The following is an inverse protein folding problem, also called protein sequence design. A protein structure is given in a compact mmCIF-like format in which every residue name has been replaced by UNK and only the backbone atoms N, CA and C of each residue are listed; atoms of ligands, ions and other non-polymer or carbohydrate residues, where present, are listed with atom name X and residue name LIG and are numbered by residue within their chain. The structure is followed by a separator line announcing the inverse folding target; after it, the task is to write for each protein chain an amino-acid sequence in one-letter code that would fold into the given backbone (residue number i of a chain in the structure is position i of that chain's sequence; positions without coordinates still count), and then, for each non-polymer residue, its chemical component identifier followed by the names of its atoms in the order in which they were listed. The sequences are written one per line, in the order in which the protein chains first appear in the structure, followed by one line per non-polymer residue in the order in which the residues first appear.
data_IF_446030607517
#
_entry.id   IF_446030607517
#
_cell.length_a   1.000
_cell.length_b   1.000
_cell.length_c   1.000
_cell.angle_alpha   90.00
_cell.angle_beta   90.00
_cell.angle_gamma   90.00
#
_symmetry.space_group_name_H-M   'P 1'
#
loop_
_entity.id
_entity.type
_entity.pdbx_description
1 polymer ?
#
# COMPACT_ATOMS: atom_id res chain seq x y z
N UNK A 1 4.11 1.04 -22.25
CA UNK A 1 4.04 1.88 -21.18
C UNK A 1 4.11 1.22 -20.02
N UNK A 2 5.52 -0.12 -19.90
CA UNK A 2 5.48 -1.14 -19.12
C UNK A 2 6.39 -1.65 -18.62
N UNK A 3 7.28 -0.54 -17.90
CA UNK A 3 8.58 -0.89 -17.36
C UNK A 3 8.66 0.14 -16.51
N UNK A 4 7.93 -0.47 -15.01
CA UNK A 4 8.01 0.00 -13.99
C UNK A 4 8.29 -0.99 -13.22
N UNK A 5 8.21 -2.65 -13.34
CA UNK A 5 8.13 -3.43 -11.90
C UNK A 5 9.71 -4.42 -12.38
N UNK A 6 10.86 -4.23 -13.18
CA UNK A 6 11.61 -4.81 -12.94
C UNK A 6 12.52 -4.73 -11.65
N UNK A 7 13.17 -5.42 -10.96
CA UNK A 7 13.87 -5.72 -9.70
C UNK A 7 13.38 -5.02 -8.35
N UNK A 8 12.45 -5.87 -7.64
CA UNK A 8 12.83 -6.27 -5.98
C UNK A 8 12.82 -7.08 -5.48
N UNK A 9 14.34 -7.57 -5.94
CA UNK A 9 14.88 -9.06 -4.59
C UNK A 9 14.47 -8.67 -3.82
N UNK A 10 13.78 -9.54 -2.96
CA UNK A 10 13.06 -9.51 -1.34
C UNK A 10 14.46 -9.94 -0.68
N UNK A 11 15.49 -9.27 -0.22
CA UNK A 11 15.97 -9.84 1.08
C UNK A 11 15.44 -9.70 2.38
N UNK A 12 15.31 -11.11 2.40
CA UNK A 12 14.72 -11.51 4.23
C UNK A 12 15.82 -10.91 4.96
N UNK A 13 15.69 -9.41 5.82
CA UNK A 13 16.38 -9.15 7.05
C UNK A 13 16.28 -9.94 7.61
N UNK A 14 17.28 -10.75 8.82
CA UNK A 14 17.67 -11.00 10.05
C UNK A 14 17.09 -10.33 11.11
N UNK A 15 16.33 -10.25 11.78
CA UNK A 15 15.84 -9.67 13.18
C UNK A 15 16.94 -10.04 14.29
N UNK A 16 18.18 -9.01 14.19
CA UNK A 16 19.15 -9.09 15.32
C UNK A 16 19.27 -7.45 15.85
N UNK A 17 18.14 -7.33 16.87
CA UNK A 17 18.29 -6.38 17.66
C UNK A 17 19.07 -5.80 18.22
N UNK A 18 20.42 -5.27 18.09
CA UNK A 18 21.60 -4.81 18.81
C UNK A 18 21.43 -3.25 19.10
N UNK A 19 21.31 -3.42 20.45
CA UNK A 19 20.72 -2.33 21.17
C UNK A 19 21.92 -1.33 20.87
N UNK A 20 21.34 0.18 19.92
CA UNK A 20 22.90 0.41 20.01
C UNK A 20 22.60 1.99 21.00
N UNK A 21 23.62 1.76 21.82
CA UNK A 21 23.75 2.24 23.09
C UNK A 21 23.70 4.16 22.83
N UNK A 22 22.66 4.79 23.34
CA UNK A 22 22.14 6.17 22.77
C UNK A 22 23.50 7.26 23.57
N UNK A 23 24.72 7.17 24.25
CA UNK A 23 25.22 7.80 25.22
C UNK A 23 26.39 8.14 24.74
N UNK A 24 26.97 8.03 23.44
CA UNK A 24 28.07 8.15 22.79
C UNK A 24 28.26 9.06 21.54
N UNK A 25 27.39 9.91 21.08
CA UNK A 25 27.47 9.94 19.78
C UNK A 25 26.81 11.64 20.17
N UNK A 26 26.81 11.96 21.03
CA UNK A 26 26.97 13.73 21.55
C UNK A 26 28.28 14.20 21.74
N UNK A 27 28.93 13.15 22.39
CA UNK A 27 30.29 13.67 22.91
C UNK A 27 31.50 14.28 21.79
N UNK A 28 31.47 13.59 20.89
CA UNK A 28 32.21 13.55 19.94
C UNK A 28 32.03 15.24 18.65
N UNK A 29 31.35 15.48 19.14
CA UNK A 29 30.81 17.07 17.91
C UNK A 29 30.92 17.88 18.41
N UNK A 30 31.61 18.30 20.32
CA UNK A 30 31.78 19.12 20.81
C UNK A 30 33.35 19.27 20.63
N UNK A 31 34.26 18.42 20.22
CA UNK A 31 35.49 18.14 20.71
C UNK A 31 36.61 18.62 19.47
N UNK A 32 35.60 18.98 18.29
CA UNK A 32 36.03 19.03 16.84
C UNK A 32 36.13 20.64 16.80
N UNK A 33 35.49 21.34 17.26
CA UNK A 33 34.93 22.94 17.43
C UNK A 33 35.95 23.25 18.38
N UNK A 34 36.20 22.54 19.43
CA UNK A 34 37.03 23.28 20.56
C UNK A 34 38.82 22.94 20.27
N UNK A 35 39.02 22.36 19.11
CA UNK A 35 40.50 22.16 18.74
C UNK A 35 41.10 23.41 17.67
N UNK A 36 39.99 24.13 17.53
CA UNK A 36 39.78 25.49 16.64
C UNK A 36 39.97 26.69 17.21
N UNK A 37 40.00 27.17 18.53
CA UNK A 37 39.46 28.12 19.36
C UNK A 37 40.85 28.54 20.29
N UNK A 38 41.85 27.74 19.55
CA UNK A 38 43.29 28.23 20.56
C UNK A 38 44.37 29.37 19.23
N UNK A 39 43.49 30.69 18.48
CA UNK A 39 44.39 31.42 17.86
C UNK A 39 44.45 32.01 18.65
N UNK A 40 46.35 32.97 19.27
CA UNK A 40 46.33 33.90 19.92
C UNK A 40 45.70 35.35 19.03
N UNK A 41 45.24 36.36 19.65
CA UNK A 41 45.11 37.26 18.88
C UNK A 41 46.20 37.84 18.06
N UNK A 42 45.86 37.88 16.55
CA UNK A 42 46.93 38.37 15.58
C UNK A 42 46.26 39.77 15.92
N UNK A 43 47.17 40.30 15.87
CA UNK A 43 47.16 41.89 15.60
C UNK A 43 46.93 42.04 14.27
N UNK A 44 45.90 42.44 13.95
CA UNK A 44 45.04 42.71 12.58
C UNK A 44 45.87 44.03 12.11
N UNK A 45 47.20 43.99 11.33
CA UNK A 45 47.45 45.14 10.95
C UNK A 45 46.65 45.65 10.18
N UNK A 46 45.71 46.32 9.86
CA UNK A 46 45.17 46.99 8.71
C UNK A 46 46.00 47.59 7.35
N UNK A 47 46.80 46.77 6.58
CA UNK A 47 47.48 47.27 5.61
C UNK A 47 46.30 47.22 4.45
N UNK A 48 46.11 48.88 4.57
CA UNK A 48 45.06 49.18 3.16
C UNK A 48 45.56 48.74 1.97
N UNK A 49 45.44 47.55 1.47
CA UNK A 49 45.50 47.35 0.31
C UNK A 49 44.87 47.80 -0.92
N UNK A 50 45.79 48.66 -1.44
CA UNK A 50 45.33 49.44 -2.61
C UNK A 50 45.10 48.70 -4.01
N UNK A 51 44.03 48.51 -3.74
CA UNK A 51 43.26 46.80 -4.83
C UNK A 51 43.55 47.32 -6.33
N UNK A 52 44.35 47.26 -7.15
CA UNK A 52 44.28 47.74 -8.58
C UNK A 52 43.13 47.64 -9.15
N UNK A 53 42.33 49.12 -10.03
CA UNK A 53 41.27 48.70 -10.65
C UNK A 53 41.05 47.24 -11.80
N UNK A 54 41.94 46.73 -12.23
CA UNK A 54 41.53 45.31 -12.34
C UNK A 54 41.42 44.29 -11.56
N UNK A 55 42.06 44.24 -10.47
CA UNK A 55 42.02 43.17 -9.46
C UNK A 55 40.69 43.23 -8.66
N UNK A 56 39.82 44.60 -8.90
CA UNK A 56 38.71 44.92 -8.43
C UNK A 56 36.95 43.86 -9.47
N UNK A 57 37.76 44.47 -10.51
CA UNK A 57 36.76 43.66 -11.67
C UNK A 57 36.94 42.43 -11.53
N UNK A 58 37.99 41.58 -11.31
CA UNK A 58 38.05 40.18 -11.15
C UNK A 58 37.23 39.87 -10.31
N UNK A 59 37.04 40.47 -8.93
CA UNK A 59 36.71 39.77 -7.60
C UNK A 59 35.17 39.87 -7.92
N UNK A 60 34.97 40.84 -8.47
CA UNK A 60 33.47 41.34 -8.82
C UNK A 60 32.62 40.18 -9.50
N UNK A 61 33.49 39.77 -11.09
CA UNK A 61 33.16 38.59 -11.57
C UNK A 61 32.98 37.25 -10.61
N UNK A 62 33.69 37.38 -9.98
CA UNK A 62 33.72 35.96 -9.04
C UNK A 62 33.01 36.05 -8.60
N UNK A 63 32.35 36.51 -7.56
CA UNK A 63 31.09 37.21 -6.67
C UNK A 63 30.04 37.23 -7.73
N UNK A 64 29.98 37.44 -8.74
CA UNK A 64 28.67 37.13 -9.72
C UNK A 64 28.40 35.74 -9.57
N UNK A 65 29.79 34.95 -10.14
CA UNK A 65 29.54 33.71 -10.55
C UNK A 65 29.21 32.73 -9.63
N UNK A 66 29.65 33.18 -8.04
CA UNK A 66 29.51 32.23 -7.00
C UNK A 66 28.39 32.67 -6.85
N UNK A 67 27.55 33.89 -6.88
CA UNK A 67 25.88 34.23 -6.83
C UNK A 67 25.13 33.24 -7.77
N UNK A 68 25.63 33.23 -9.08
CA UNK A 68 24.62 32.77 -9.71
C UNK A 68 24.85 31.00 -9.37
N UNK A 69 25.82 30.51 -8.77
CA UNK A 69 26.56 29.18 -8.62
C UNK A 69 24.88 28.94 -7.19
N UNK A 70 25.15 29.91 -5.90
CA UNK A 70 24.36 29.87 -5.09
C UNK A 70 22.43 29.83 -5.10
N UNK A 71 22.21 30.78 -6.14
CA UNK A 71 20.90 30.81 -6.96
C UNK A 71 20.72 29.30 -7.56
N UNK A 72 21.34 28.79 -8.40
CA UNK A 72 21.04 27.53 -8.99
C UNK A 72 21.01 26.49 -8.03
N UNK A 73 21.95 26.24 -6.63
CA UNK A 73 21.42 25.32 -5.67
C UNK A 73 20.15 25.46 -5.07
N UNK A 74 19.85 26.65 -4.62
CA UNK A 74 18.89 27.22 -3.91
C UNK A 74 17.62 26.98 -4.42
N UNK A 75 17.31 27.18 -6.28
CA UNK A 75 16.52 27.06 -7.07
C UNK A 75 16.10 24.93 -6.80
N UNK A 76 17.30 24.43 -7.04
CA UNK A 76 17.02 22.58 -6.93
C UNK A 76 16.85 22.71 -5.64
N UNK A 77 17.08 23.06 -4.48
CA UNK A 77 16.53 22.61 -3.21
C UNK A 77 14.96 23.07 -3.05
N UNK A 78 14.31 24.00 -3.78
CA UNK A 78 13.43 24.65 -3.30
C UNK A 78 12.64 23.36 -4.74
N UNK A 79 13.06 22.98 -5.53
CA UNK A 79 12.06 22.05 -6.19
C UNK A 79 12.17 20.45 -6.05
N UNK A 80 13.07 20.00 -5.14
CA UNK A 80 13.33 18.82 -4.37
C UNK A 80 12.30 18.79 -3.47
N UNK A 81 11.87 20.07 -2.63
CA UNK A 81 11.01 20.20 -1.36
C UNK A 81 9.81 20.29 -1.90
N UNK A 82 9.52 21.29 -3.34
CA UNK A 82 8.13 20.92 -3.79
C UNK A 82 8.09 19.21 -4.52
N UNK A 83 8.45 18.60 -5.01
CA UNK A 83 8.58 17.12 -4.99
C UNK A 83 8.30 16.52 -4.08
N UNK A 84 8.76 16.76 -2.49
CA UNK A 84 9.14 15.70 -2.05
C UNK A 84 7.23 16.08 -1.19
N UNK A 85 6.81 16.82 -1.30
CA UNK A 85 5.67 17.45 -0.73
C UNK A 85 4.93 16.85 -1.59
N UNK A 86 5.17 17.20 -2.93
CA UNK A 86 3.87 16.25 -3.87
C UNK A 86 3.39 14.93 -3.63
N UNK A 87 4.80 13.91 -3.90
CA UNK A 87 5.04 12.95 -3.26
C UNK A 87 4.07 12.33 -1.84
N UNK A 88 4.44 13.46 -0.86
CA UNK A 88 3.67 13.02 0.39
C UNK A 88 2.04 13.41 -0.04
N UNK A 89 1.75 13.92 -0.79
CA UNK A 89 -0.03 14.26 -0.65
C UNK A 89 -0.24 13.37 -1.40
N UNK A 90 0.46 12.81 -2.59
CA UNK A 90 -0.26 11.80 -3.48
C UNK A 90 -0.24 10.42 -2.45
N UNK A 91 0.95 10.47 -1.63
CA UNK A 91 0.87 9.29 -0.90
C UNK A 91 -0.34 9.36 0.29
N UNK A 92 -0.83 10.24 0.42
CA UNK A 92 -1.79 10.68 1.52
C UNK A 92 -3.25 10.30 0.49
N UNK A 93 -3.19 10.79 -0.32
CA UNK A 93 -4.25 10.33 -1.38
C UNK A 93 -4.82 9.05 -1.37
N UNK A 94 -4.20 8.51 -1.91
CA UNK A 94 -3.99 7.08 -2.25
C UNK A 94 -4.35 6.24 -1.30
N UNK A 95 -3.80 6.68 0.35
CA UNK A 95 -4.10 6.00 1.36
C UNK A 95 -5.54 6.09 1.75
N UNK A 96 -6.01 7.04 1.38
CA UNK A 96 -7.18 7.97 1.79
C UNK A 96 -8.23 6.92 0.59
N UNK A 97 -7.86 6.73 -0.06
CA UNK A 97 -8.48 6.01 -1.26
C UNK A 97 -8.77 4.89 -0.80
N UNK A 98 -7.52 4.22 -0.38
CA UNK A 98 -7.32 2.75 -0.66
C UNK A 98 -7.84 2.01 0.85
N UNK A 99 -8.20 3.01 1.97
CA UNK A 99 -9.22 2.62 3.30
C UNK A 99 -10.43 2.98 2.53
N UNK A 100 -11.02 3.88 1.83
CA UNK A 100 -12.34 3.75 1.36
C UNK A 100 -12.68 2.82 1.02
N UNK A 101 -12.02 2.56 -0.38
CA UNK A 101 -12.03 0.99 -1.23
C UNK A 101 -12.32 0.31 -0.48
N UNK A 102 -11.31 -0.56 0.53
CA UNK A 102 -11.20 -1.45 1.56
C UNK A 102 -13.22 -1.18 2.26
N UNK A 103 -13.30 -0.33 2.93
CA UNK A 103 -14.46 -0.28 3.89
C UNK A 103 -15.56 -0.46 2.87
N UNK A 104 -15.91 -0.32 1.94
CA UNK A 104 -16.64 -0.49 1.26
C UNK A 104 -16.88 -2.16 0.69
N UNK A 105 -15.34 -2.18 0.67
CA UNK A 105 -15.29 -4.06 0.08
C UNK A 105 -16.16 -4.83 1.62
N UNK A 106 -15.55 -4.27 2.35
CA UNK A 106 -16.08 -5.14 3.82
C UNK A 106 -17.21 -4.87 4.08
N UNK A 107 -18.33 -3.85 3.58
CA UNK A 107 -19.42 -3.43 3.99
C UNK A 107 -20.24 -4.57 2.40
N UNK A 108 -19.96 -4.27 1.39
CA UNK A 108 -20.35 -5.64 0.47
C UNK A 108 -20.21 -6.87 0.74
N UNK A 109 -19.39 -7.30 1.46
CA UNK A 109 -18.91 -9.21 1.94
C UNK A 109 -20.20 -8.75 3.03
N UNK A 110 -19.83 -8.10 4.02
CA UNK A 110 -21.03 -8.35 5.03
C UNK A 110 -22.31 -8.24 4.31
N UNK A 111 -22.76 -7.75 3.22
CA UNK A 111 -24.06 -7.69 2.92
C UNK A 111 -24.40 -8.99 2.68
N UNK A 112 -23.22 -9.36 1.30
CA UNK A 112 -23.39 -10.81 1.13
C UNK A 112 -23.31 -11.97 1.71
N UNK A 113 -22.85 -11.71 2.64
CA UNK A 113 -23.06 -12.86 3.68
C UNK A 113 -24.05 -13.10 4.62
N UNK A 114 -24.43 -12.18 4.89
CA UNK A 114 -26.05 -11.86 5.24
C UNK A 114 -26.80 -12.19 4.39
N UNK A 115 -26.85 -11.73 2.95
CA UNK A 115 -28.30 -12.47 2.50
C UNK A 115 -27.48 -14.38 2.00
N UNK A 116 -26.72 -15.22 2.10
CA UNK A 116 -26.22 -16.37 2.19
C UNK A 116 -26.84 -16.46 2.93
N UNK A 117 -26.75 -16.49 4.74
CA UNK A 117 -27.51 -16.05 5.90
C UNK A 117 -28.46 -16.82 5.51
N UNK A 118 -29.61 -15.89 5.10
CA UNK A 118 -30.94 -15.65 4.69
C UNK A 118 -31.51 -16.69 4.30
N UNK A 119 -30.78 -17.23 3.18
CA UNK A 119 -30.90 -17.88 2.23
C UNK A 119 -30.57 -19.61 2.60
N UNK A 120 -29.93 -19.44 3.38
CA UNK A 120 -28.83 -21.04 4.34
C UNK A 120 -30.38 -21.09 5.46
N UNK A 121 -30.80 -20.21 6.36
CA UNK A 121 -32.01 -20.17 7.17
C UNK A 121 -33.26 -20.56 6.60
N UNK A 122 -33.58 -19.59 5.23
CA UNK A 122 -34.64 -20.70 4.71
C UNK A 122 -34.95 -21.92 3.87
N UNK A 123 -33.42 -22.21 3.55
CA UNK A 123 -33.71 -23.26 3.27
C UNK A 123 -33.42 -24.42 4.30
N UNK A 124 -32.89 -24.44 5.25
CA UNK A 124 -33.23 -25.07 6.46
C UNK A 124 -34.67 -25.01 7.09
N UNK A 125 -35.20 -24.01 7.02
CA UNK A 125 -36.49 -23.81 7.42
C UNK A 125 -37.42 -25.00 5.99
N UNK A 126 -37.00 -24.92 4.93
CA UNK A 126 -38.04 -25.60 4.37
C UNK A 126 -37.40 -26.82 4.06
N UNK A 127 -36.24 -27.35 4.93
CA UNK A 127 -36.13 -28.62 4.93
C UNK A 127 -36.52 -29.35 6.11
N UNK A 128 -37.13 -28.88 7.30
CA UNK A 128 -38.04 -29.13 8.20
C UNK A 128 -39.58 -29.01 8.19
N UNK A 129 -39.80 -28.75 6.57
CA UNK A 129 -40.96 -28.70 6.08
C UNK A 129 -41.28 -30.27 5.76
N UNK A 130 -40.39 -30.62 5.10
CA UNK A 130 -40.47 -32.50 4.34
C UNK A 130 -41.05 -33.32 5.70
N UNK A 131 -42.56 -33.45 5.28
CA UNK A 131 -42.38 -34.72 6.25
C UNK A 131 -41.88 -36.10 6.45
N UNK A 132 -41.35 -36.44 4.70
CA UNK A 132 -40.95 -37.80 4.08
C UNK A 132 -39.40 -37.05 3.53
N UNK A 133 -38.58 -37.80 3.63
CA UNK A 133 -37.25 -38.02 2.98
C UNK A 133 -36.90 -38.12 1.69
N UNK A 134 -38.57 -38.67 1.03
CA UNK A 134 -38.51 -38.70 -0.21
C UNK A 134 -39.13 -37.47 -1.42
N UNK A 135 -39.69 -37.22 -0.80
CA UNK A 135 -40.27 -35.51 -0.87
C UNK A 135 -39.16 -34.55 -0.93
N UNK A 136 -38.35 -34.35 -0.43
CA UNK A 136 -36.65 -33.99 -0.12
C UNK A 136 -35.86 -34.19 -1.32
N UNK A 137 -35.61 -35.65 -1.60
CA UNK A 137 -34.78 -36.24 -2.95
C UNK A 137 -35.43 -36.00 -3.74
N UNK A 138 -36.98 -35.80 -4.65
CA UNK A 138 -37.68 -35.63 -5.51
C UNK A 138 -37.23 -33.80 -5.68
N UNK A 139 -37.07 -32.67 -4.55
CA UNK A 139 -37.13 -32.09 -4.31
C UNK A 139 -35.87 -31.46 -5.09
N UNK A 140 -34.86 -31.96 -4.87
CA UNK A 140 -33.28 -31.90 -5.33
C UNK A 140 -32.75 -32.38 -6.41
N UNK A 141 -33.48 -33.74 -7.00
CA UNK A 141 -33.39 -34.13 -8.55
C UNK A 141 -33.96 -32.66 -9.27
N UNK A 142 -33.31 -33.06 -10.66
CA UNK A 142 -33.44 -32.23 -11.55
C UNK A 142 -34.61 -33.00 -12.67
N UNK A 143 -35.57 -32.46 -12.13
CA UNK A 143 -36.98 -33.85 -13.14
C UNK A 143 -37.46 -32.84 -14.14
N UNK A 144 -36.87 -32.14 -14.72
CA UNK A 144 -37.45 -31.55 -16.23
C UNK A 144 -35.84 -32.30 -16.89
N UNK A 145 -36.90 -32.31 -18.35
CA UNK A 145 -35.82 -33.11 -19.92
C UNK A 145 -35.04 -32.16 -19.93
N UNK A 146 -33.67 -32.92 -20.01
CA UNK A 146 -33.31 -31.41 -20.43
C UNK A 146 -31.82 -30.31 -19.23
N UNK A 147 -32.49 -30.98 -17.91
CA UNK A 147 -31.69 -29.84 -16.69
C UNK A 147 -30.33 -30.77 -15.87
N UNK A 148 -30.66 -31.91 -15.84
CA UNK A 148 -29.61 -32.81 -15.63
C UNK A 148 -28.33 -32.98 -16.96
N UNK A 149 -27.06 -32.29 -16.12
CA UNK A 149 -26.06 -32.09 -16.74
C UNK A 149 -25.00 -32.63 -17.55
N UNK A 150 -25.32 -34.19 -16.58
CA UNK A 150 -24.89 -35.58 -17.16
C UNK A 150 -25.40 -36.13 -19.28
N UNK A 151 -24.27 -36.70 -19.18
CA UNK A 151 -24.43 -37.49 -20.64
C UNK A 151 -25.74 -38.67 -20.57
N UNK A 152 -25.47 -39.23 -19.56
CA UNK A 152 -26.35 -40.67 -19.47
C UNK A 152 -27.76 -39.84 -19.13
N UNK A 153 -28.31 -40.98 -19.51
CA UNK A 153 -29.96 -40.92 -19.62
C UNK A 153 -30.61 -41.62 -18.26
N UNK A 154 -30.87 -40.41 -17.29
CA UNK A 154 -31.75 -40.70 -16.02
C UNK A 154 -33.23 -40.39 -15.81
N UNK A 155 -34.02 -40.70 -16.78
CA UNK A 155 -35.25 -41.16 -17.31
C UNK A 155 -36.01 -41.90 -16.35
N UNK A 156 -35.42 -42.83 -16.76
CA UNK A 156 -36.07 -44.14 -15.76
C UNK A 156 -35.59 -43.96 -14.10
N UNK A 157 -34.41 -43.15 -13.46
CA UNK A 157 -34.13 -43.38 -12.38
C UNK A 157 -35.13 -42.11 -12.05
N UNK A 158 -35.68 -41.30 -12.31
CA UNK A 158 -36.43 -40.37 -12.20
C UNK A 158 -37.76 -41.26 -12.32
N UNK A 159 -38.21 -41.26 -13.13
CA UNK A 159 -40.05 -42.03 -12.80
C UNK A 159 -39.41 -42.78 -11.58
N UNK A 160 -38.50 -43.78 -11.33
CA UNK A 160 -38.29 -44.61 -10.00
C UNK A 160 -38.33 -43.93 -8.67
N UNK A 161 -37.93 -42.77 -8.59
CA UNK A 161 -37.92 -42.21 -7.80
C UNK A 161 -39.22 -41.57 -7.53
N UNK A 162 -39.87 -40.90 -8.65
CA UNK A 162 -40.98 -40.16 -8.05
C UNK A 162 -42.19 -41.50 -8.05
N UNK A 163 -42.27 -42.39 -8.45
CA UNK A 163 -43.35 -43.80 -7.88
C UNK A 163 -43.09 -43.98 -6.12
N UNK A 164 -41.57 -44.09 -5.88
CA UNK A 164 -41.46 -44.49 -4.41
C UNK A 164 -41.82 -42.97 -3.46
N UNK A 165 -41.56 -41.93 -4.36
CA UNK A 165 -42.34 -40.74 -3.46
C UNK A 165 -43.79 -41.45 -3.47
N UNK A 166 -44.48 -41.32 -4.26
CA UNK A 166 -45.92 -41.70 -4.39
C UNK A 166 -46.61 -42.50 -3.68
N UNK A 167 -45.67 -44.49 -3.83
CA UNK A 167 -45.89 -44.94 -2.63
C UNK A 167 -45.78 -44.50 -1.36
N UNK A 168 -45.16 -43.57 -0.62
CA UNK A 168 -44.83 -43.68 0.90
C UNK A 168 -45.95 -42.41 1.00
N UNK A 169 -46.85 -42.00 0.12
CA UNK A 169 -47.75 -40.76 0.67
C UNK A 169 -49.29 -41.11 0.29
N UNK A 170 -49.51 -42.62 0.17
CA UNK A 170 -50.70 -43.21 -0.20
C UNK A 170 -51.27 -44.18 1.31
#
# INVERSE_FOLDING_TARGET
MDDFFEDVTTQVVPSDASQVDQGQFQQAQYDVFSAFSNEAPIQSQQQVFIVSPEQQVRKDKLKIIEEERLAQIREMDQQERILKQQKKQKGQEYLQQFKSQQVQDIEQRKVLNKQKQEIWFENKKNHSQYKNSWDQIASNIALKDGEYPGQKDVTKMRQAILNKRNDLNK
#
